data_IF_764299463769
#
_entry.id   IF_764299463769
#
_cell.length_a   1.000
_cell.length_b   1.000
_cell.length_c   1.000
_cell.angle_alpha   90.00
_cell.angle_beta   90.00
_cell.angle_gamma   90.00
#
_symmetry.space_group_name_H-M   'P 1'
#
loop_
_entity.id
_entity.type
_entity.pdbx_description
1 polymer ?
#
# COMPACT_ATOMS: atom_id res chain seq x y z
N UNK A 1 -23.30 0.11 14.73
CA UNK A 1 -21.82 0.85 15.40
C UNK A 1 -21.91 1.69 15.40
N UNK A 2 -21.63 2.47 16.62
CA UNK A 2 -21.41 4.23 16.41
C UNK A 2 -20.44 4.46 15.89
N UNK A 3 -20.21 5.52 14.89
CA UNK A 3 -19.27 5.85 14.25
C UNK A 3 -18.38 6.61 14.83
N UNK A 4 -17.24 6.00 15.22
CA UNK A 4 -15.80 6.05 16.05
C UNK A 4 -15.37 8.19 15.46
N UNK A 5 -15.20 8.28 14.38
CA UNK A 5 -15.01 8.70 13.33
C UNK A 5 -15.22 10.67 13.47
N UNK A 6 -16.78 10.73 13.66
CA UNK A 6 -18.05 11.77 13.99
C UNK A 6 -17.29 12.69 15.02
N UNK A 7 -17.29 11.87 15.54
CA UNK A 7 -17.62 13.01 17.75
C UNK A 7 -15.98 13.02 17.54
N UNK A 8 -14.87 12.30 17.27
CA UNK A 8 -13.86 11.90 17.64
C UNK A 8 -12.81 13.25 17.52
N UNK A 9 -12.68 14.32 18.44
CA UNK A 9 -12.00 15.56 17.94
C UNK A 9 -10.14 15.42 18.21
N UNK A 10 -10.06 14.45 18.15
CA UNK A 10 -8.43 14.01 17.65
C UNK A 10 -8.14 13.88 16.08
N UNK A 11 -9.62 13.93 15.56
CA UNK A 11 -9.34 13.51 14.13
C UNK A 11 -9.81 15.17 13.65
N UNK A 12 -8.59 15.24 12.52
CA UNK A 12 -9.30 16.27 11.50
C UNK A 12 -10.64 16.49 11.07
N UNK A 13 -11.09 18.01 11.52
CA UNK A 13 -12.71 18.13 11.02
C UNK A 13 -12.60 18.02 9.63
N UNK A 14 -12.20 17.72 8.66
CA UNK A 14 -12.33 17.53 7.46
C UNK A 14 -12.40 16.13 6.96
N UNK A 15 -11.93 15.31 7.85
CA UNK A 15 -11.83 13.78 7.69
C UNK A 15 -12.97 13.59 8.44
N UNK A 16 -13.74 14.28 9.48
CA UNK A 16 -14.74 13.43 10.43
C UNK A 16 -15.66 14.08 9.74
N UNK A 17 -15.65 15.18 8.91
CA UNK A 17 -16.52 15.62 7.57
C UNK A 17 -17.20 14.37 6.33
N UNK A 18 -16.12 13.95 5.85
CA UNK A 18 -16.23 12.96 4.74
C UNK A 18 -16.52 11.72 5.34
N UNK A 19 -15.43 11.01 6.57
CA UNK A 19 -16.09 9.57 6.83
C UNK A 19 -17.09 9.62 7.96
N UNK A 20 -17.66 10.78 8.76
CA UNK A 20 -17.96 10.63 10.13
C UNK A 20 -19.39 10.27 9.58
N UNK A 21 -20.00 10.15 8.32
CA UNK A 21 -21.25 10.16 8.04
C UNK A 21 -21.48 8.67 6.88
N UNK A 22 -20.30 8.34 6.62
CA UNK A 22 -19.90 7.20 5.97
C UNK A 22 -20.05 6.08 6.59
N UNK A 23 -20.97 5.40 6.79
CA UNK A 23 -20.60 3.49 6.99
C UNK A 23 -19.83 2.96 6.37
N UNK A 24 -18.37 3.38 6.06
CA UNK A 24 -17.74 1.80 5.34
C UNK A 24 -17.64 0.51 6.14
N UNK A 25 -18.35 -0.13 5.58
CA UNK A 25 -18.16 -1.61 6.41
C UNK A 25 -17.33 -2.51 5.71
N UNK A 26 -16.67 -3.12 6.83
CA UNK A 26 -15.61 -4.32 6.29
C UNK A 26 -16.20 -4.54 5.17
N UNK A 27 -14.88 -4.58 4.07
CA UNK A 27 -14.98 -4.78 2.47
C UNK A 27 -14.62 -6.74 2.68
N UNK A 28 -13.98 -6.67 3.80
CA UNK A 28 -13.70 -8.37 3.98
C UNK A 28 -14.58 -9.10 4.81
N UNK A 29 -15.90 -8.49 5.17
CA UNK A 29 -16.60 -9.05 6.37
C UNK A 29 -17.34 -10.88 5.50
N UNK A 30 -17.07 -11.20 6.37
CA UNK A 30 -17.56 -12.44 6.23
C UNK A 30 -17.99 -13.62 7.24
N UNK A 31 -18.90 -14.56 7.33
CA UNK A 31 -18.82 -15.56 8.52
C UNK A 31 -18.50 -16.56 8.00
N UNK A 32 -17.27 -17.04 6.87
CA UNK A 32 -16.60 -17.73 6.49
C UNK A 32 -15.43 -17.63 7.34
N UNK A 33 -14.37 -18.53 7.56
CA UNK A 33 -13.39 -18.68 8.06
C UNK A 33 -12.34 -19.77 6.83
N UNK A 34 -12.52 -19.53 5.79
CA UNK A 34 -11.80 -20.36 4.93
C UNK A 34 -11.75 -19.77 3.77
N UNK A 35 -10.44 -19.22 2.90
CA UNK A 35 -10.54 -18.26 1.41
C UNK A 35 -11.51 -18.74 0.65
N UNK A 36 -11.93 -20.25 0.25
CA UNK A 36 -13.16 -20.33 -0.68
C UNK A 36 -14.33 -20.07 -0.20
N UNK A 37 -14.67 -19.94 1.05
CA UNK A 37 -16.12 -19.47 1.60
C UNK A 37 -16.09 -18.20 1.98
N UNK A 38 -15.11 -17.59 2.08
CA UNK A 38 -14.82 -16.08 1.86
C UNK A 38 -14.92 -15.59 0.49
N UNK A 39 -14.46 -16.31 -0.39
CA UNK A 39 -14.57 -15.53 -1.92
C UNK A 39 -15.65 -16.15 -2.29
N UNK A 40 -16.47 -17.05 -1.82
CA UNK A 40 -17.65 -17.40 -2.71
C UNK A 40 -18.87 -16.66 -1.62
N UNK A 41 -18.55 -15.86 -0.51
CA UNK A 41 -19.43 -14.78 0.22
C UNK A 41 -19.31 -13.04 -0.41
N UNK A 42 -18.25 -12.70 -1.47
CA UNK A 42 -18.52 -12.09 -2.51
C UNK A 42 -18.97 -11.98 -3.21
N UNK A 43 -19.53 -13.05 -3.74
CA UNK A 43 -20.85 -13.24 -4.68
C UNK A 43 -22.29 -12.76 -4.06
N UNK A 44 -22.30 -12.39 -2.81
CA UNK A 44 -24.04 -11.66 -2.33
C UNK A 44 -24.05 -10.65 -2.76
N UNK A 45 -24.91 -10.16 -2.90
CA UNK A 45 -25.79 -9.07 -3.08
C UNK A 45 -25.07 -7.89 -2.41
N UNK A 46 -24.97 -8.24 -0.67
CA UNK A 46 -24.44 -7.48 0.39
C UNK A 46 -23.08 -7.04 -0.33
N UNK A 47 -22.13 -8.11 -0.40
CA UNK A 47 -21.20 -7.90 -1.00
C UNK A 47 -20.95 -7.04 -1.96
N UNK A 48 -21.31 -7.09 -2.89
CA UNK A 48 -21.68 -6.47 -4.32
C UNK A 48 -22.03 -5.28 -4.09
N UNK A 49 -22.60 -5.03 -3.22
CA UNK A 49 -23.44 -3.57 -2.82
C UNK A 49 -21.95 -2.75 -2.35
N UNK A 50 -21.50 -3.50 -1.16
CA UNK A 50 -20.53 -2.98 -0.67
C UNK A 50 -19.17 -2.88 -2.02
N UNK A 51 -18.74 -3.38 -2.54
CA UNK A 51 -18.03 -3.22 -3.73
C UNK A 51 -18.11 -2.15 -4.31
N UNK A 52 -19.48 -2.03 -4.77
CA UNK A 52 -19.99 -0.74 -5.58
C UNK A 52 -19.50 0.60 -4.98
N UNK A 53 -19.64 0.55 -3.64
CA UNK A 53 -19.66 1.65 -2.82
C UNK A 53 -17.99 1.78 -2.75
N UNK A 54 -17.18 1.13 -2.54
CA UNK A 54 -15.51 1.34 -2.89
C UNK A 54 -15.25 2.05 -4.14
N UNK A 55 -15.58 0.98 -5.08
CA UNK A 55 -15.74 1.67 -6.78
C UNK A 55 -16.31 2.71 -6.91
N UNK A 56 -17.46 3.53 -6.30
CA UNK A 56 -17.15 4.66 -6.71
C UNK A 56 -16.88 5.95 -5.47
N UNK A 57 -16.29 5.59 -4.32
CA UNK A 57 -15.26 5.97 -3.27
C UNK A 57 -14.11 6.18 -3.94
N UNK A 58 -13.29 5.16 -4.65
CA UNK A 58 -12.26 5.26 -5.23
C UNK A 58 -12.27 5.92 -6.52
N UNK A 59 -13.28 5.89 -7.20
CA UNK A 59 -13.08 6.48 -8.92
C UNK A 59 -14.13 7.98 -8.73
N UNK A 60 -14.42 8.35 -7.41
CA UNK A 60 -15.10 9.72 -7.12
C UNK A 60 -13.84 10.76 -8.43
N UNK A 61 -14.79 11.74 -9.27
CA UNK A 61 -14.96 12.84 -9.63
C UNK A 61 -13.71 13.99 -9.17
N UNK A 62 -14.10 14.17 -7.69
CA UNK A 62 -13.32 15.12 -7.08
C UNK A 62 -11.75 14.94 -7.04
N UNK A 63 -11.35 13.65 -7.10
CA UNK A 63 -9.60 13.20 -7.45
C UNK A 63 -8.82 13.66 -8.45
N UNK A 64 -9.72 13.59 -9.64
CA UNK A 64 -9.55 14.00 -10.69
C UNK A 64 -9.55 15.77 -10.63
N UNK A 65 -10.24 16.34 -10.49
CA UNK A 65 -10.17 17.92 -10.20
C UNK A 65 -8.96 18.24 -9.57
N UNK A 66 -8.87 17.61 -8.00
CA UNK A 66 -7.86 18.01 -7.07
C UNK A 66 -6.91 17.81 -8.23
N UNK A 67 -5.83 16.55 -8.39
CA UNK A 67 -4.76 17.04 -9.43
C UNK A 67 -5.03 16.26 -10.87
N UNK A 68 -5.05 17.20 -11.71
CA UNK A 68 -5.38 17.54 -12.84
C UNK A 68 -4.26 17.14 -13.60
N UNK A 69 -4.36 16.26 -15.44
CA UNK A 69 -3.37 15.80 -15.25
C UNK A 69 -2.33 16.79 -16.33
N UNK A 70 -2.81 17.92 -15.89
CA UNK A 70 -1.71 19.35 -16.68
C UNK A 70 -0.61 19.54 -16.28
N UNK A 71 0.51 19.10 -17.42
CA UNK A 71 1.86 19.14 -17.36
C UNK A 71 2.64 17.56 -16.69
N UNK A 72 1.35 16.75 -17.05
CA UNK A 72 2.16 14.90 -16.89
C UNK A 72 1.58 14.63 -18.52
N UNK A 73 2.42 13.18 -18.33
CA UNK A 73 2.53 12.19 -19.12
C UNK A 73 1.87 11.24 -18.47
N UNK A 74 0.72 10.50 -18.88
CA UNK A 74 0.04 9.46 -18.53
C UNK A 74 0.45 7.55 -19.02
N UNK A 75 0.98 6.91 -19.11
CA UNK A 75 0.92 6.09 -20.05
C UNK A 75 1.25 4.60 -19.24
N UNK A 76 0.06 3.52 -20.17
CA UNK A 76 0.07 2.50 -19.66
C UNK A 76 1.45 1.37 -20.07
N UNK A 77 1.89 0.69 -19.47
CA UNK A 77 3.15 -0.35 -19.81
C UNK A 77 2.70 -1.73 -19.06
N UNK A 78 3.54 -3.01 -19.80
CA UNK A 78 2.82 -3.98 -19.80
C UNK A 78 4.05 -5.07 -19.57
N UNK A 79 4.12 -5.91 -18.50
CA UNK A 79 5.75 -6.45 -18.34
C UNK A 79 5.23 -8.10 -18.19
N UNK A 80 5.62 -9.04 -18.32
CA UNK A 80 5.42 -10.16 -18.05
C UNK A 80 6.23 -10.62 -16.49
N UNK A 81 5.30 -11.40 -15.87
CA UNK A 81 5.45 -11.60 -14.13
C UNK A 81 6.34 -13.07 -14.08
N UNK A 82 7.28 -13.08 -13.38
CA UNK A 82 8.01 -14.08 -13.41
C UNK A 82 7.79 -14.75 -11.78
N UNK A 83 7.40 -15.90 -11.50
CA UNK A 83 7.60 -17.15 -12.36
C UNK A 83 6.80 -17.49 -13.02
N UNK A 84 5.40 -16.95 -12.97
CA UNK A 84 3.87 -17.71 -13.16
C UNK A 84 3.31 -16.85 -14.66
N UNK A 85 4.36 -16.05 -15.22
CA UNK A 85 3.71 -15.90 -16.50
C UNK A 85 2.67 -14.91 -17.70
N UNK A 86 2.27 -14.51 -16.65
CA UNK A 86 1.41 -13.74 -16.77
C UNK A 86 1.54 -12.63 -17.07
N UNK A 87 0.22 -11.71 -17.73
CA UNK A 87 0.50 -10.13 -18.23
C UNK A 87 -0.02 -8.90 -17.22
N UNK A 88 1.21 -8.53 -16.76
CA UNK A 88 0.61 -7.13 -15.27
C UNK A 88 1.30 -6.34 -16.12
N UNK A 89 0.08 -4.66 -16.16
CA UNK A 89 0.48 -3.61 -15.86
C UNK A 89 0.90 -2.64 -15.31
N UNK A 90 1.36 -1.39 -15.49
CA UNK A 90 2.20 -0.61 -14.77
C UNK A 90 1.58 0.99 -15.21
N UNK A 91 0.64 1.51 -14.23
CA UNK A 91 0.86 3.22 -14.94
C UNK A 91 1.86 3.58 -14.96
N UNK A 92 2.24 4.40 -15.65
CA UNK A 92 3.59 5.63 -15.74
C UNK A 92 2.79 6.35 -15.67
N UNK A 93 3.27 7.76 -14.82
CA UNK A 93 3.04 8.87 -14.83
C UNK A 93 4.13 9.55 -15.07
N UNK A 94 4.79 10.59 -15.22
CA UNK A 94 5.70 11.87 -15.27
C UNK A 94 5.38 13.00 -15.69
N UNK A 95 6.14 13.81 -15.00
CA UNK A 95 6.11 15.39 -15.74
C UNK A 95 6.72 15.05 -17.03
N UNK A 96 5.71 16.39 -18.15
CA UNK A 96 6.11 16.19 -19.22
C UNK A 96 7.35 17.22 -19.81
N UNK A 97 8.75 16.14 -19.65
CA UNK A 97 10.06 17.18 -20.31
C UNK A 97 10.75 15.63 -20.59
N UNK A 98 11.88 16.24 -21.49
CA UNK A 98 13.01 15.34 -21.63
C UNK A 98 13.79 14.69 -20.35
N UNK A 99 13.96 15.48 -19.27
CA UNK A 99 14.62 15.24 -18.58
C UNK A 99 14.95 13.63 -17.79
N UNK A 100 16.27 13.27 -17.61
CA UNK A 100 16.19 11.91 -16.94
C UNK A 100 15.42 12.15 -15.61
N UNK A 101 14.74 11.14 -15.22
CA UNK A 101 13.68 11.41 -13.52
C UNK A 101 14.28 10.52 -12.43
N UNK A 102 14.58 10.88 -11.17
CA UNK A 102 14.31 9.67 -10.40
C UNK A 102 13.09 9.06 -10.58
N UNK A 103 12.69 8.02 -9.85
CA UNK A 103 11.93 7.19 -10.31
C UNK A 103 11.05 6.51 -9.08
N UNK A 104 10.11 7.00 -8.40
CA UNK A 104 9.13 6.26 -7.43
C UNK A 104 8.12 5.30 -8.07
N UNK A 105 8.69 3.35 -7.72
CA UNK A 105 7.86 2.69 -7.79
C UNK A 105 6.97 2.23 -6.97
N UNK A 106 5.54 2.43 -7.36
CA UNK A 106 4.68 2.47 -6.58
C UNK A 106 3.44 1.21 -6.05
N UNK A 107 3.22 0.85 -5.09
CA UNK A 107 2.49 -0.29 -4.89
C UNK A 107 1.32 0.16 -3.82
N UNK A 108 -0.02 -0.16 -4.58
CA UNK A 108 -1.21 0.28 -4.50
C UNK A 108 -1.28 -0.31 -2.81
N UNK A 109 -2.50 0.15 -1.89
CA UNK A 109 -3.07 -0.34 -1.03
C UNK A 109 -3.85 -1.55 -1.44
N UNK A 110 -4.96 -1.16 -0.08
CA UNK A 110 -6.21 -2.28 -0.68
C UNK A 110 -6.16 -3.83 0.11
N UNK A 111 -5.24 -3.84 1.23
CA UNK A 111 -4.60 -4.87 1.95
C UNK A 111 -4.20 -6.25 0.94
N UNK A 112 -3.49 -6.24 -0.13
CA UNK A 112 -3.06 -7.37 -0.79
C UNK A 112 -4.11 -7.81 -1.80
N UNK A 113 -5.32 -7.12 -1.41
CA UNK A 113 -6.59 -8.44 -1.90
C UNK A 113 -7.62 -7.54 -2.69
N UNK A 114 -7.98 -6.00 -2.89
CA UNK A 114 -8.62 -5.58 -3.77
C UNK A 114 -8.16 -4.07 -4.25
N UNK A 115 -8.42 -3.44 -4.75
CA UNK A 115 -8.15 -1.98 -5.64
C UNK A 115 -7.08 -2.06 -7.01
N UNK A 116 -7.09 -1.36 -7.63
CA UNK A 116 -6.06 -1.34 -8.99
C UNK A 116 -5.66 0.09 -8.37
N UNK A 117 -4.42 0.33 -9.12
CA UNK A 117 -3.40 1.56 -9.71
C UNK A 117 -4.09 2.45 -10.49
N UNK A 118 -4.95 2.33 -10.80
CA UNK A 118 -5.79 2.72 -12.71
C UNK A 118 -7.09 3.25 -11.67
N UNK A 119 -7.31 2.99 -10.43
CA UNK A 119 -8.40 3.61 -9.76
C UNK A 119 -8.02 4.89 -9.99
N UNK A 120 -9.53 6.21 -9.59
CA UNK A 120 -8.64 7.79 -9.88
C UNK A 120 -8.07 7.78 -8.74
N UNK A 121 -8.33 7.52 -7.57
CA UNK A 121 -7.69 7.72 -5.97
C UNK A 121 -6.39 7.62 -6.29
N UNK A 122 -6.11 6.63 -6.59
CA UNK A 122 -4.57 6.07 -6.68
C UNK A 122 -3.82 7.02 -8.15
N UNK A 123 -4.43 7.14 -9.35
CA UNK A 123 -4.04 8.13 -10.12
C UNK A 123 -3.71 9.14 -9.73
N UNK A 124 -4.61 10.24 -9.31
CA UNK A 124 -4.55 11.18 -8.49
C UNK A 124 -3.19 11.13 -7.87
N UNK A 125 -3.47 10.33 -6.69
CA UNK A 125 -2.13 10.16 -5.79
C UNK A 125 -0.69 9.97 -6.64
N UNK A 126 -0.80 9.50 -7.65
CA UNK A 126 0.59 9.44 -8.45
C UNK A 126 0.97 10.22 -9.02
N UNK A 127 -0.04 11.26 -9.83
CA UNK A 127 0.17 12.60 -9.96
C UNK A 127 0.76 13.58 -9.04
N UNK A 128 0.06 13.43 -7.87
CA UNK A 128 0.49 14.77 -7.06
C UNK A 128 1.86 13.99 -6.54
N UNK A 129 2.51 12.71 -6.63
CA UNK A 129 3.82 12.67 -6.67
C UNK A 129 4.51 12.56 -7.49
N UNK A 130 4.41 12.97 -8.69
CA UNK A 130 4.68 13.40 -9.96
C UNK A 130 4.61 14.60 -10.26
N UNK A 131 4.29 15.62 -9.81
CA UNK A 131 4.04 17.01 -9.80
C UNK A 131 5.36 17.12 -9.05
N UNK A 132 5.98 16.72 -7.92
CA UNK A 132 7.09 17.17 -7.20
C UNK A 132 8.22 16.73 -7.82
N UNK A 133 8.39 16.69 -9.35
CA UNK A 133 9.52 16.56 -10.14
C UNK A 133 10.23 15.08 -10.25
N UNK A 134 9.13 13.81 -9.70
CA UNK A 134 9.82 12.67 -10.26
C UNK A 134 8.84 11.68 -11.07
N UNK A 135 9.58 10.68 -11.67
CA UNK A 135 8.97 9.72 -12.34
C UNK A 135 7.61 8.68 -11.61
N UNK A 136 6.24 8.27 -11.94
CA UNK A 136 5.99 7.00 -10.73
C UNK A 136 5.69 6.04 -11.60
N UNK A 137 5.89 4.83 -10.91
CA UNK A 137 5.82 3.85 -11.76
C UNK A 137 4.45 2.53 -10.67
N UNK A 138 3.38 3.23 -11.38
CA UNK A 138 2.80 2.46 -10.32
C UNK A 138 2.03 0.65 -10.49
N UNK A 139 2.55 -0.24 -10.22
CA UNK A 139 2.09 -2.00 -10.57
C UNK A 139 0.94 -1.92 -10.36
N UNK A 140 0.01 -2.58 -11.12
CA UNK A 140 -1.21 -3.10 -11.01
C UNK A 140 -1.09 -4.96 -10.53
N UNK A 141 -0.81 -4.89 -9.46
CA UNK A 141 -0.78 -6.57 -9.07
C UNK A 141 -1.79 -7.00 -8.65
N UNK A 142 -1.48 -8.58 -9.16
CA UNK A 142 -2.78 -9.47 -8.77
C UNK A 142 -3.18 -9.71 -7.30
N UNK A 143 -4.48 -9.49 -7.19
CA UNK A 143 -4.95 -9.23 -5.76
C UNK A 143 -5.52 -10.71 -5.25
N UNK A 144 -5.73 -11.02 -3.93
CA UNK A 144 -6.24 -12.09 -3.57
C UNK A 144 -7.38 -12.09 -3.31
N UNK A 145 -8.50 -11.42 -3.19
CA UNK A 145 -9.74 -11.31 -3.72
C UNK A 145 -10.45 -10.50 -4.69
N UNK A 146 -10.18 -9.67 -4.91
CA UNK A 146 -10.49 -9.03 -6.36
C UNK A 146 -9.61 -8.86 -7.39
N UNK A 147 -10.15 -9.13 -8.81
CA UNK A 147 -9.40 -9.14 -9.93
C UNK A 147 -8.52 -7.37 -9.66
N UNK A 148 -7.71 -7.18 -10.16
CA UNK A 148 -7.12 -5.96 -10.50
C UNK A 148 -7.07 -5.86 -11.94
N UNK A 149 -6.27 -5.15 -12.89
CA UNK A 149 -6.75 -5.09 -14.27
C UNK A 149 -6.01 -6.43 -14.88
N UNK A 150 -5.03 -7.16 -14.07
CA UNK A 150 -5.19 -8.65 -14.37
C UNK A 150 -6.34 -10.02 -13.73
N UNK A 151 -7.01 -10.11 -14.99
CA UNK A 151 -8.24 -11.16 -14.24
C UNK A 151 -7.87 -12.07 -13.41
N UNK A 152 -6.87 -12.70 -13.46
CA UNK A 152 -6.46 -13.69 -12.04
C UNK A 152 -6.17 -13.10 -10.29
N UNK A 153 -7.26 -14.35 -9.69
CA UNK A 153 -7.61 -13.40 -8.09
C UNK A 153 -6.21 -14.61 -7.28
N UNK A 154 -5.37 -14.68 -6.92
CA UNK A 154 -4.46 -15.53 -6.69
C UNK A 154 -3.95 -15.02 -5.04
N UNK A 155 -3.71 -15.64 -4.08
CA UNK A 155 -2.92 -15.59 -2.73
C UNK A 155 -1.44 -15.72 -2.85
N UNK A 156 -1.47 -15.30 -2.10
CA UNK A 156 0.60 -15.01 -1.40
C UNK A 156 1.18 -16.57 -2.11
N UNK A 157 2.24 -16.52 -2.74
CA UNK A 157 3.00 -15.08 -3.05
C UNK A 157 2.43 -14.10 -4.39
N UNK A 158 1.39 -14.47 -5.50
CA UNK A 158 1.04 -14.09 -6.40
C UNK A 158 1.63 -12.73 -6.83
N UNK A 159 0.44 -11.55 -5.79
CA UNK A 159 1.36 -10.27 -5.44
C UNK A 159 2.01 -9.74 -5.80
N UNK A 160 2.71 -10.34 -4.92
CA UNK A 160 4.35 -10.42 -4.58
C UNK A 160 5.13 -10.37 -5.61
N UNK A 161 4.79 -11.57 -6.43
CA UNK A 161 5.80 -11.97 -7.72
C UNK A 161 5.69 -10.84 -8.69
N UNK A 162 4.46 -10.65 -8.79
CA UNK A 162 4.37 -9.24 -9.50
C UNK A 162 4.62 -7.94 -9.12
N UNK A 163 4.95 -7.47 -7.71
CA UNK A 163 5.66 -6.28 -7.27
C UNK A 163 7.53 -6.62 -7.65
N UNK A 164 8.00 -7.89 -7.25
CA UNK A 164 9.23 -7.93 -8.05
C UNK A 164 9.45 -8.20 -9.27
N UNK A 165 9.17 -8.83 -9.79
CA UNK A 165 9.20 -8.41 -11.31
C UNK A 165 8.73 -7.34 -12.28
N UNK A 166 7.69 -6.54 -11.97
CA UNK A 166 7.33 -5.32 -12.04
C UNK A 166 8.69 -4.49 -11.84
N UNK A 167 9.25 -4.29 -10.70
CA UNK A 167 10.46 -3.22 -10.18
C UNK A 167 11.57 -3.47 -11.08
N UNK A 168 11.89 -5.13 -11.02
CA UNK A 168 12.90 -5.60 -12.37
C UNK A 168 13.01 -5.01 -13.81
N UNK A 169 11.68 -5.17 -13.89
CA UNK A 169 11.16 -4.41 -15.41
C UNK A 169 11.63 -3.04 -15.42
N UNK A 170 11.21 -2.45 -14.86
CA UNK A 170 11.24 -1.07 -14.50
C UNK A 170 12.92 -0.43 -14.62
N UNK A 171 13.43 -0.94 -13.67
CA UNK A 171 15.04 -1.24 -13.64
C UNK A 171 15.85 -0.92 -14.90
N UNK A 172 15.52 -2.47 -15.56
CA UNK A 172 15.99 -2.66 -16.79
C UNK A 172 15.51 -2.13 -18.33
N UNK A 173 13.99 -1.46 -17.89
CA UNK A 173 13.62 -0.13 -19.06
C UNK A 173 14.35 0.92 -18.62
N UNK A 174 14.98 1.32 -17.59
CA UNK A 174 15.23 2.75 -17.41
C UNK A 174 15.39 3.61 -18.00
N UNK A 175 16.07 3.49 -19.55
CA UNK A 175 16.14 4.30 -20.65
C UNK A 175 14.94 4.61 -21.28
N UNK A 176 14.27 3.43 -21.48
CA UNK A 176 12.78 3.58 -22.51
C UNK A 176 12.28 4.66 -21.87
N UNK A 177 12.05 4.12 -20.30
CA UNK A 177 11.21 5.18 -19.29
C UNK A 177 11.86 6.47 -18.87
N UNK A 178 13.00 6.92 -19.39
CA UNK A 178 13.79 8.15 -19.30
C UNK A 178 13.63 8.16 -17.65
N UNK A 179 14.20 7.42 -16.91
CA UNK A 179 14.66 7.29 -15.66
C UNK A 179 16.18 7.34 -15.21
N UNK A 180 16.73 7.38 -14.06
CA UNK A 180 17.78 7.38 -13.42
C UNK A 180 17.90 5.85 -12.64
N UNK A 181 18.21 5.07 -12.87
CA UNK A 181 18.36 3.35 -12.70
C UNK A 181 18.47 3.67 -11.29
N UNK A 182 19.75 4.49 -11.14
CA UNK A 182 20.62 4.39 -9.61
C UNK A 182 19.60 5.45 -8.73
N UNK A 183 18.41 5.51 -9.24
CA UNK A 183 17.33 6.31 -8.45
C UNK A 183 16.28 5.94 -8.20
N UNK A 184 15.86 4.72 -7.51
CA UNK A 184 14.66 4.21 -7.88
C UNK A 184 14.64 3.89 -6.57
N UNK A 185 13.21 4.33 -5.56
CA UNK A 185 12.60 3.72 -4.64
C UNK A 185 11.63 2.91 -4.56
N UNK A 186 11.09 2.23 -3.68
CA UNK A 186 9.81 1.46 -3.63
C UNK A 186 8.92 1.85 -2.94
N UNK A 187 7.71 2.42 -3.16
CA UNK A 187 6.74 3.18 -2.27
C UNK A 187 5.45 2.32 -1.84
N UNK A 188 4.88 2.81 -1.10
CA UNK A 188 2.88 2.01 -1.11
C UNK A 188 3.08 2.21 0.65
N UNK A 189 1.36 2.34 0.10
CA UNK A 189 0.95 2.28 1.34
C UNK A 189 -0.30 1.34 2.09
N UNK A 190 -0.44 1.09 3.53
CA UNK A 190 -1.45 0.06 4.04
C UNK A 190 -0.89 -1.63 3.49
N UNK A 191 -1.33 -2.23 2.80
CA UNK A 191 -1.34 -3.94 1.89
C UNK A 191 0.12 -3.06 1.12
N UNK A 192 0.19 -1.95 0.14
CA UNK A 192 0.82 -2.02 -0.61
C UNK A 192 1.93 -1.05 -0.19
N UNK A 193 2.20 -0.68 1.81
CA UNK A 193 3.34 -0.80 2.20
C UNK A 193 3.77 -2.29 2.83
N UNK A 194 2.94 -3.04 3.14
CA UNK A 194 3.10 -4.34 3.14
C UNK A 194 4.55 -4.65 2.11
N UNK A 195 3.62 -4.74 0.92
CA UNK A 195 4.37 -5.34 -0.60
C UNK A 195 5.73 -4.39 -0.53
N UNK A 196 6.00 -3.11 -0.33
CA UNK A 196 6.97 -2.23 -0.35
C UNK A 196 8.13 -2.76 0.56
N UNK A 197 7.53 -3.47 1.54
CA UNK A 197 8.95 -3.74 2.91
C UNK A 197 9.16 -5.35 2.25
N UNK A 198 8.19 -6.23 2.07
CA UNK A 198 8.00 -7.61 1.58
C UNK A 198 9.27 -7.81 0.49
N UNK A 199 9.08 -6.55 -0.93
CA UNK A 199 10.13 -6.73 -2.40
C UNK A 199 10.86 -6.37 -1.93
N UNK A 200 11.29 -5.51 -1.15
CA UNK A 200 12.64 -4.94 -0.81
C UNK A 200 13.58 -6.46 -0.07
N UNK A 201 12.71 -6.97 0.93
CA UNK A 201 13.12 -8.27 1.61
C UNK A 201 13.36 -9.69 0.26
N UNK A 202 12.41 -9.58 -0.54
CA UNK A 202 12.79 -10.51 -1.62
C UNK A 202 13.94 -10.48 -2.37
N UNK A 203 14.29 -9.01 -2.71
CA UNK A 203 15.10 -8.60 -3.84
C UNK A 203 16.43 -8.73 -2.90
N UNK A 204 16.53 -8.40 -1.50
CA UNK A 204 17.67 -9.17 -1.01
C UNK A 204 17.94 -10.49 -0.74
N UNK A 205 16.99 -11.11 -0.55
CA UNK A 205 17.03 -12.71 -0.60
C UNK A 205 17.72 -12.96 -2.39
N UNK A 206 17.35 -12.66 -3.17
CA UNK A 206 17.64 -12.89 -4.19
C UNK A 206 18.90 -12.21 -4.90
N UNK A 207 19.33 -11.65 -4.13
CA UNK A 207 21.04 -10.41 -4.52
C UNK A 207 21.18 -9.64 -5.53
N UNK A 208 19.82 -8.73 -5.17
CA UNK A 208 19.32 -7.68 -5.62
C UNK A 208 19.04 -6.78 -5.22
N UNK A 209 19.08 -6.46 -4.12
CA UNK A 209 18.59 -5.61 -3.42
C UNK A 209 19.25 -4.03 -4.07
N UNK A 210 20.19 -3.98 -4.64
CA UNK A 210 21.16 -2.69 -5.36
C UNK A 210 20.06 -2.36 -6.29
N UNK A 211 19.04 -2.81 -6.99
CA UNK A 211 18.11 -2.28 -7.74
C UNK A 211 17.88 -1.30 -7.22
N UNK A 212 17.54 -1.11 -5.93
CA UNK A 212 16.32 0.14 -4.96
C UNK A 212 17.88 0.75 -4.07
N UNK A 213 17.20 2.04 -4.02
CA UNK A 213 18.07 3.03 -3.39
C UNK A 213 17.33 3.18 -1.95
N UNK A 214 16.05 2.91 -1.85
CA UNK A 214 15.35 3.03 -0.53
C UNK A 214 13.93 2.61 -0.68
N UNK A 215 13.88 2.64 0.22
CA UNK A 215 11.70 1.94 0.38
C UNK A 215 10.77 3.20 1.41
N UNK A 216 10.25 3.26 1.44
CA UNK A 216 8.63 4.64 1.57
C UNK A 216 7.57 3.92 2.23
N UNK A 217 7.36 3.12 3.42
CA UNK A 217 6.45 2.58 3.92
C UNK A 217 5.30 3.07 4.25
N UNK A 218 4.20 3.39 3.90
CA UNK A 218 3.25 4.48 4.40
C UNK A 218 2.15 3.77 4.80
N UNK A 219 1.55 3.76 6.86
CA UNK A 219 0.40 3.27 7.71
C UNK A 219 0.97 1.24 7.10
N UNK A 220 1.69 0.68 6.96
CA UNK A 220 2.35 -0.26 6.81
C UNK A 220 1.29 -1.45 7.42
N UNK A 221 0.70 -2.64 6.62
CA UNK A 221 0.11 -3.31 7.31
C UNK A 221 0.64 -5.08 7.44
N UNK A 222 1.30 -5.22 7.77
CA UNK A 222 2.20 -6.15 8.20
C UNK A 222 2.09 -7.07 9.30
N UNK A 223 1.23 -7.24 10.19
CA UNK A 223 1.57 -7.96 11.37
C UNK A 223 0.22 -9.16 11.18
N UNK A 224 -0.31 -9.43 9.95
CA UNK A 224 -1.66 -10.03 9.62
C UNK A 224 -1.83 -10.54 10.88
N UNK A 225 -2.19 -9.82 12.33
CA UNK A 225 -3.24 -10.74 13.03
C UNK A 225 -3.51 -9.34 14.15
N UNK A 226 -4.85 -8.87 14.31
CA UNK A 226 -5.46 -8.42 15.32
C UNK A 226 -6.58 -8.76 16.22
N UNK A 227 -6.15 -7.87 17.13
CA UNK A 227 -5.47 -7.00 18.10
C UNK A 227 -4.39 -7.90 18.64
N UNK A 228 -3.45 -6.83 19.11
CA UNK A 228 -1.81 -7.67 19.09
C UNK A 228 -1.67 -6.63 20.15
N UNK A 229 -1.13 -7.31 21.88
CA UNK A 229 -0.70 -6.61 22.70
C UNK A 229 0.10 -5.73 22.72
N UNK A 230 1.00 -6.03 21.66
CA UNK A 230 2.52 -5.33 21.36
C UNK A 230 2.27 -4.31 20.66
N UNK A 231 0.73 -3.89 20.08
CA UNK A 231 0.15 -2.86 19.47
C UNK A 231 -1.09 -2.91 19.97
N UNK A 232 -0.71 -1.70 20.94
CA UNK A 232 -1.88 -0.97 21.25
C UNK A 232 -2.75 -0.26 20.50
N UNK A 233 -2.54 0.27 19.46
CA UNK A 233 -3.56 0.75 18.60
C UNK A 233 -4.18 0.57 17.80
N UNK A 234 -3.71 -1.37 17.90
CA UNK A 234 -4.89 -1.96 17.11
C UNK A 234 -6.31 -2.38 17.96
N UNK A 235 -6.13 -2.07 19.19
CA UNK A 235 -6.91 -2.03 20.13
C UNK A 235 -8.18 -0.68 20.30
N UNK A 236 -7.28 -0.01 19.89
CA UNK A 236 -7.36 1.57 20.88
C UNK A 236 -8.13 2.28 19.21
N UNK A 237 -7.59 1.74 17.88
CA UNK A 237 -8.31 2.84 17.25
C UNK A 237 -9.04 1.75 16.47
N UNK A 238 -9.43 0.65 16.45
CA UNK A 238 -9.95 -0.54 15.91
C UNK A 238 -11.73 0.09 15.63
N UNK A 239 -11.90 -0.19 14.33
CA UNK A 239 -13.76 0.32 13.51
C UNK A 239 -13.34 1.83 13.15
N UNK A 240 -12.41 2.52 13.60
CA UNK A 240 -11.89 4.13 12.97
C UNK A 240 -10.73 3.85 11.31
N UNK A 241 -11.82 3.78 10.63
CA UNK A 241 -11.99 3.81 8.51
C UNK A 241 -11.78 2.31 8.90
N UNK A 242 -10.78 1.32 9.73
CA UNK A 242 -10.43 0.10 9.42
C UNK A 242 -11.13 -0.99 10.43
N UNK A 243 -11.77 -2.03 10.00
CA UNK A 243 -12.46 -2.91 11.00
C UNK A 243 -11.38 -4.50 11.31
N UNK A 244 -10.44 -4.55 11.98
CA UNK A 244 -9.02 -5.65 11.25
C UNK A 244 -9.38 -7.35 12.78
N UNK A 245 -10.40 -6.27 13.71
CA UNK A 245 -11.03 -7.71 14.88
C UNK A 245 -10.98 -8.95 14.00
N UNK A 246 -11.26 -9.96 13.93
CA UNK A 246 -11.94 -11.15 13.30
C UNK A 246 -12.40 -11.69 14.91
N UNK A 247 -13.38 -12.78 14.80
CA UNK A 247 -14.17 -13.34 15.52
C UNK A 247 -13.45 -15.23 15.44
N UNK A 248 -13.01 -15.44 14.27
CA UNK A 248 -11.87 -16.35 13.82
C UNK A 248 -10.79 -16.76 14.35
N UNK A 249 -10.08 -17.47 14.16
CA UNK A 249 -8.73 -17.78 14.93
C UNK A 249 -7.53 -17.35 14.20
N UNK A 250 -7.99 -16.71 12.73
CA UNK A 250 -6.47 -15.84 12.07
C UNK A 250 -7.50 -14.93 11.53
N UNK A 251 -6.85 -14.05 11.19
CA UNK A 251 -8.13 -12.96 10.56
C UNK A 251 -8.29 -12.97 9.31
N UNK A 252 -9.22 -12.50 8.90
CA UNK A 252 -9.93 -12.56 7.18
C UNK A 252 -8.72 -12.15 6.55
N UNK A 253 -7.83 -10.85 6.53
CA UNK A 253 -6.78 -10.64 5.88
C UNK A 253 -5.86 -12.02 6.23
N UNK A 254 -5.31 -12.43 6.73
CA UNK A 254 -4.16 -13.85 6.87
C UNK A 254 -5.12 -14.96 5.62
N UNK A 255 -6.48 -15.13 6.29
CA UNK A 255 -7.28 -16.23 5.14
C UNK A 255 -7.02 -15.92 4.03
N UNK A 256 -7.08 -14.76 3.51
CA UNK A 256 -7.48 -14.46 2.28
C UNK A 256 -6.05 -14.47 1.56
N UNK A 257 -4.79 -13.76 2.00
CA UNK A 257 -3.99 -13.50 1.38
C UNK A 257 -2.89 -14.53 1.45
N UNK A 258 -3.18 -15.43 2.79
CA UNK A 258 -2.24 -16.58 2.66
C UNK A 258 -1.97 -17.50 3.86
N UNK A 259 -2.66 -17.82 4.57
CA UNK A 259 -2.94 -18.44 6.08
C UNK A 259 -2.13 -19.52 6.18
N UNK A 260 -1.16 -20.30 5.60
CA UNK A 260 0.04 -21.14 5.71
C UNK A 260 1.17 -20.65 5.51
N UNK A 261 1.50 -18.98 5.01
CA UNK A 261 2.31 -18.01 5.16
C UNK A 261 2.16 -17.61 6.39
N UNK A 262 0.96 -17.00 6.99
CA UNK A 262 0.93 -16.32 8.88
C UNK A 262 1.54 -17.34 9.52
N UNK A 263 0.77 -18.81 9.29
CA UNK A 263 1.07 -19.85 10.31
C UNK A 263 2.71 -20.62 10.86
N UNK A 264 3.26 -19.84 9.34
CA UNK A 264 4.88 -20.72 9.26
C UNK A 264 5.51 -18.90 9.15
N UNK A 265 5.09 -17.96 9.83
CA UNK A 265 5.40 -16.95 9.88
C UNK A 265 6.22 -16.27 8.64
N UNK A 266 6.29 -16.10 7.70
CA UNK A 266 6.83 -15.86 6.05
C UNK A 266 6.81 -14.48 6.42
N UNK A 267 8.19 -13.97 6.69
CA UNK A 267 8.55 -12.25 6.36
C UNK A 267 7.97 -11.67 5.14
N UNK A 268 7.55 -12.51 4.05
CA UNK A 268 7.47 -11.96 2.82
C UNK A 268 6.28 -12.25 2.47
N UNK A 269 5.11 -12.59 3.46
CA UNK A 269 3.92 -12.36 3.73
C UNK A 269 3.33 -11.37 4.81
N UNK A 270 4.28 -11.47 5.57
CA UNK A 270 3.81 -10.72 7.07
C UNK A 270 5.19 -10.09 7.51
N UNK A 271 5.53 -9.01 6.98
CA UNK A 271 7.00 -8.42 7.53
C UNK A 271 7.02 -8.38 9.14
N UNK A 272 5.99 -7.96 10.03
CA UNK A 272 6.49 -8.24 11.61
C UNK A 272 7.15 -9.32 11.69
N UNK A 273 7.18 -10.41 10.98
CA UNK A 273 7.84 -11.85 11.36
C UNK A 273 9.43 -11.59 10.88
N UNK A 274 9.69 -10.83 10.31
CA UNK A 274 10.78 -10.20 9.87
C UNK A 274 11.93 -10.81 11.28
N UNK A 275 13.11 -11.34 10.64
CA UNK A 275 14.14 -11.14 11.71
C UNK A 275 15.44 -10.26 11.47
N UNK A 276 16.54 -9.98 12.47
CA UNK A 276 17.52 -9.20 12.27
C UNK A 276 18.30 -9.63 10.70
N UNK A 277 18.45 -10.98 10.33
CA UNK A 277 19.12 -11.28 9.23
C UNK A 277 18.27 -11.05 8.31
N UNK A 278 16.97 -10.73 8.15
CA UNK A 278 16.09 -10.80 7.09
C UNK A 278 16.60 -9.02 6.72
N UNK A 279 16.54 -8.14 7.27
CA UNK A 279 16.18 -6.57 7.42
C UNK A 279 18.12 -6.05 7.49
N UNK A 280 18.83 -6.61 8.03
CA UNK A 280 19.89 -6.37 8.00
C UNK A 280 20.83 -6.07 6.28
N UNK A 281 20.90 -4.56 6.20
CA UNK A 281 21.78 -4.47 4.93
C UNK A 281 20.59 -3.65 3.86
N UNK A 282 19.20 -3.73 4.33
CA UNK A 282 18.30 -2.73 3.91
C UNK A 282 18.49 -1.58 3.57
N UNK A 283 18.47 -1.17 2.41
CA UNK A 283 18.93 0.59 2.00
C UNK A 283 17.96 1.22 2.77
N UNK A 284 18.22 2.65 2.86
CA UNK A 284 17.71 3.56 3.95
C UNK A 284 16.12 3.78 3.88
N UNK A 285 15.23 3.47 4.99
CA UNK A 285 13.90 3.72 5.30
C UNK A 285 13.01 4.23 5.63
N UNK A 286 12.39 4.77 5.20
CA UNK A 286 11.25 5.45 6.03
C UNK A 286 9.77 4.98 6.36
N UNK A 287 9.19 4.91 7.56
CA UNK A 287 7.86 4.29 7.77
C UNK A 287 7.39 6.02 8.16
N UNK A 288 6.16 5.72 7.19
CA UNK A 288 4.83 6.94 7.86
C UNK A 288 3.44 6.00 8.80
N UNK A 289 3.16 6.68 9.47
CA UNK A 289 2.01 5.88 10.19
C UNK A 289 1.16 7.32 10.53
N UNK A 290 -0.28 6.76 10.60
CA UNK A 290 -1.48 7.87 11.66
C UNK A 290 -1.58 7.99 12.46
N UNK A 291 -1.95 8.97 13.19
CA UNK A 291 -2.51 8.98 14.43
C UNK A 291 -3.62 8.36 15.12
N UNK A 292 -4.39 8.12 14.17
CA UNK A 292 -5.81 7.08 14.52
C UNK A 292 -6.08 6.22 13.96
N UNK A 293 -4.62 5.13 13.63
CA UNK A 293 -4.83 4.34 12.67
C UNK A 293 -4.13 3.09 13.24
N UNK A 294 -5.30 1.93 13.59
CA UNK A 294 -5.09 0.69 13.76
C UNK A 294 -4.01 -0.09 13.62
N UNK A 295 -3.46 0.46 12.77
CA UNK A 295 -1.72 -0.32 11.95
C UNK A 295 -0.78 0.67 12.49
N UNK A 296 -1.23 1.44 13.48
CA UNK A 296 0.25 2.75 13.78
C UNK A 296 1.45 2.05 14.80
N UNK A 297 0.83 1.19 15.75
CA UNK A 297 2.10 0.87 16.71
C UNK A 297 2.87 -0.56 15.25
N UNK A 298 2.30 -1.25 14.38
CA UNK A 298 3.11 -2.01 14.22
C UNK A 298 3.53 -1.13 13.34
N UNK A 299 3.44 -0.06 12.87
CA UNK A 299 5.06 0.65 11.58
C UNK A 299 5.80 0.93 12.71
N UNK A 300 5.07 1.94 13.85
CA UNK A 300 6.44 2.47 14.67
C UNK A 300 7.55 1.21 15.54
N UNK A 301 6.70 -0.03 15.50
CA UNK A 301 7.27 -1.08 16.17
C UNK A 301 8.55 -1.50 15.18
N UNK A 302 7.95 -1.37 13.98
CA UNK A 302 9.01 -2.07 12.77
C UNK A 302 10.28 -1.28 12.52
N UNK A 303 9.83 -0.09 12.20
CA UNK A 303 11.01 0.81 12.49
C UNK A 303 11.51 0.86 13.75
N UNK A 304 11.37 0.85 15.35
CA UNK A 304 12.52 0.47 15.64
C UNK A 304 13.42 -1.07 15.53
N UNK A 305 12.09 -1.93 15.26
CA UNK A 305 13.23 -3.06 14.93
C UNK A 305 14.52 -3.02 13.79
N UNK A 306 13.86 -1.93 12.63
CA UNK A 306 15.24 -1.97 11.74
C UNK A 306 16.19 -0.69 12.57
N UNK A 307 16.21 0.12 13.40
CA UNK A 307 16.83 0.66 13.77
C UNK A 307 18.14 0.07 14.66
N UNK A 308 17.50 -1.15 15.61
CA UNK A 308 18.10 -1.89 16.16
C UNK A 308 19.13 -3.06 15.64
N UNK A 309 18.25 -3.41 14.18
CA UNK A 309 19.22 -4.46 12.93
C UNK A 309 20.56 -3.22 12.09
N UNK A 310 20.50 -1.93 12.67
CA UNK A 310 21.18 -1.25 11.90
C UNK A 310 20.89 -0.54 10.81
N UNK A 311 19.76 -0.24 10.57
CA UNK A 311 19.17 -0.24 8.94
C UNK A 311 18.84 1.43 9.56
N UNK A 312 19.35 2.35 8.63
CA UNK A 312 19.56 3.59 8.40
C UNK A 312 17.66 3.72 8.44
N UNK A 313 17.00 4.30 9.01
CA UNK A 313 15.41 4.21 9.12
C UNK A 313 14.94 5.42 9.78
N UNK A 314 14.34 6.19 9.89
CA UNK A 314 13.12 6.98 9.90
C UNK A 314 11.77 6.72 9.94
N UNK A 315 10.80 7.86 11.10
CA UNK A 315 9.75 7.01 11.16
C UNK A 315 8.75 8.53 11.25
N UNK A 316 7.75 8.70 10.73
CA UNK A 316 6.65 10.11 11.07
C UNK A 316 5.72 9.43 11.14
N UNK A 317 4.89 10.55 12.47
CA UNK A 317 3.46 10.22 12.94
C UNK A 317 2.75 11.22 12.44
N UNK A 318 1.50 11.45 11.48
CA UNK A 318 1.06 12.43 11.31
C UNK A 318 -0.11 12.73 12.25
N UNK A 319 -0.16 13.54 12.66
CA UNK A 319 -1.45 13.76 13.97
C UNK A 319 -2.75 14.35 13.10
N UNK A 320 -3.93 13.58 13.82
CA UNK A 320 -5.28 14.38 13.61
C UNK A 320 -5.50 13.08 12.18
N UNK A 321 -4.48 12.50 11.91
CA UNK A 321 -5.34 11.37 10.63
C UNK A 321 -5.69 10.12 11.19
N UNK A 322 -6.13 9.60 10.09
CA UNK A 322 -6.82 8.60 10.08
C UNK A 322 -5.81 7.42 9.09
N UNK A 323 -6.05 6.02 8.75
CA UNK A 323 -5.53 5.15 7.90
C UNK A 323 -5.62 6.04 6.25
N UNK A 324 -4.03 6.15 5.68
CA UNK A 324 -4.49 6.62 4.21
C UNK A 324 -4.65 8.03 4.24
N UNK A 325 -4.76 8.98 5.14
CA UNK A 325 -5.07 10.35 4.72
C UNK A 325 -4.24 10.58 4.27
N UNK A 326 -3.40 10.68 3.91
CA UNK A 326 -2.07 10.75 2.80
C UNK A 326 -2.54 10.64 1.49
N UNK A 327 -3.35 9.51 0.89
CA UNK A 327 -3.71 9.31 -0.26
C UNK A 327 -5.24 10.21 -0.75
N UNK A 328 -6.36 10.13 0.01
CA UNK A 328 -7.39 10.67 0.39
C UNK A 328 -7.67 11.74 -0.43
N UNK A 329 -6.96 13.13 -0.03
CA UNK A 329 -6.43 14.02 -1.06
C UNK A 329 -7.64 15.13 -0.30
N UNK A 330 -8.19 14.57 0.86
CA UNK A 330 -9.37 15.82 1.23
C UNK A 330 -8.21 16.28 2.56
N UNK A 331 -7.53 16.07 2.96
CA UNK A 331 -6.18 17.41 3.15
C UNK A 331 -5.05 17.47 2.51
N UNK A 332 -5.10 18.53 1.43
CA UNK A 332 -4.58 18.51 0.71
C UNK A 332 -2.91 18.76 0.79
N UNK A 333 -3.03 19.84 2.05
CA UNK A 333 -1.35 19.81 2.88
C UNK A 333 -0.73 18.76 3.64
N UNK A 334 -1.37 17.69 3.68
CA UNK A 334 -0.50 16.45 4.63
C UNK A 334 -0.74 15.48 3.14
N UNK A 335 -1.47 15.72 1.90
CA UNK A 335 -0.88 15.09 1.07
C UNK A 335 0.15 15.34 0.63
N UNK A 336 0.69 17.07 -0.21
CA UNK A 336 1.29 17.64 -0.73
C UNK A 336 2.36 17.45 0.40
N UNK A 337 2.60 17.57 1.65
CA UNK A 337 3.52 17.11 2.28
C UNK A 337 4.62 15.98 2.32
N UNK A 338 3.33 14.85 2.04
CA UNK A 338 3.62 13.45 1.99
C UNK A 338 4.45 13.05 0.67
N UNK A 339 3.72 13.77 -0.27
CA UNK A 339 4.64 13.85 -1.85
C UNK A 339 5.34 14.11 -1.65
N UNK A 340 6.13 15.71 -1.51
CA UNK A 340 7.32 16.31 -1.24
C UNK A 340 8.18 15.29 -0.73
N UNK A 341 7.69 14.81 0.42
CA UNK A 341 8.44 13.60 0.82
C UNK A 341 9.16 12.55 0.21
N UNK A 342 8.15 12.19 -0.46
CA UNK A 342 8.29 10.78 -0.82
C UNK A 342 9.82 11.56 -2.16
N UNK A 343 9.28 12.59 -2.82
CA UNK A 343 10.12 13.14 -4.10
C UNK A 343 11.43 13.33 -3.25
N UNK A 344 11.41 14.03 -2.06
CA UNK A 344 12.85 14.38 -1.94
C UNK A 344 13.54 13.28 -1.09
N UNK A 345 13.03 11.84 -0.53
CA UNK A 345 13.39 11.05 -0.42
C UNK A 345 14.12 9.96 -1.70
N UNK A 346 13.85 9.92 -2.85
CA UNK A 346 14.63 9.48 -4.21
C UNK A 346 15.19 10.29 -4.66
N UNK A 347 15.06 11.75 -4.74
CA UNK A 347 16.38 12.74 -5.32
C UNK A 347 17.55 12.33 -4.31
N UNK A 348 17.47 12.63 -2.66
CA UNK A 348 18.67 12.07 -1.89
C UNK A 348 19.09 10.98 -1.54
#
# INVERSE_FOLDING_TARGET
MENKIKNNLKIDKRIRAVFGEVELGSVTSSPANTREGILADQESEEAKGGRAILDMVNNAPHYKEAVPETGLVTTTKEFTSDPDGNTIKIQYIRPDTEEELPCVYYIHGGGMMVSSCFDELYAAWGRCIARQGVAVAMVDFRNAMWASSAPEVEPYPAGLNDCVSGLKWVHANAKELNIDSSKIIVAGESGGGNLTIATSLKLKQDGDIGLIKGLYALCPYIAGQWPLPENPSSEENEGILLSLHSEHEYSHGAIIYGVDAFINKDPLAWPSFATEDDVKGLPKTYILVNEMDPLRDEGVNFYRFLREADVDAQCRQVMGSVHGTDIFLGCPEISDETALSIASFVKN
#
